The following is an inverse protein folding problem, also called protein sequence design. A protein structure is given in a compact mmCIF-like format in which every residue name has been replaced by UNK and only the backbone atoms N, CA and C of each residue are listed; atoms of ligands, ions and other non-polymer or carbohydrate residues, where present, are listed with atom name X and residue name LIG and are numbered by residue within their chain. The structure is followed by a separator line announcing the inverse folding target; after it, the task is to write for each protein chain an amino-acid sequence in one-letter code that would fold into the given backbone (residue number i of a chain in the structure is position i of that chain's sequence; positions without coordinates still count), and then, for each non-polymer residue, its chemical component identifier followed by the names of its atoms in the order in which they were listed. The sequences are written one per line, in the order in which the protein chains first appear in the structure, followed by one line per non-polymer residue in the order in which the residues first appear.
data_IF_873352818881
#
_entry.id   IF_873352818881
#
_cell.length_a   1.000
_cell.length_b   1.000
_cell.length_c   1.000
_cell.angle_alpha   90.00
_cell.angle_beta   90.00
_cell.angle_gamma   90.00
#
_symmetry.space_group_name_H-M   'P 1'
#
loop_
_entity.id
_entity.type
_entity.pdbx_description
1 polymer ?
#
# COMPACT_ATOMS: atom_id res chain seq x y z
N UNK A 1 8.54 30.45 -11.98
CA UNK A 1 7.52 29.66 -10.81
C UNK A 1 8.23 29.51 -9.91
N UNK A 2 7.61 30.14 -8.75
CA UNK A 2 8.53 29.45 -7.11
C UNK A 2 8.24 28.21 -7.33
N UNK A 3 9.46 27.42 -7.14
CA UNK A 3 9.36 25.86 -6.86
C UNK A 3 8.81 25.24 -5.52
N UNK A 4 6.64 24.93 -5.98
CA UNK A 4 6.30 24.54 -4.24
C UNK A 4 7.00 23.19 -3.84
N UNK A 5 7.08 23.19 -2.62
CA UNK A 5 7.63 22.23 -1.69
C UNK A 5 7.06 21.86 -0.87
N UNK A 6 6.79 20.51 -0.92
CA UNK A 6 5.57 19.66 0.21
C UNK A 6 6.42 18.88 1.16
N UNK A 7 5.83 18.98 2.40
CA UNK A 7 6.58 18.16 3.50
C UNK A 7 5.66 17.22 4.12
N UNK A 8 5.93 15.72 3.83
CA UNK A 8 4.70 14.48 4.44
C UNK A 8 6.14 13.92 5.07
N UNK A 9 4.87 13.93 6.86
CA UNK A 9 5.67 14.03 8.06
C UNK A 9 4.96 11.89 7.98
N UNK A 10 6.01 10.92 7.88
CA UNK A 10 5.58 9.69 8.09
C UNK A 10 6.20 9.21 7.02
N UNK A 11 6.19 7.92 7.28
CA UNK A 11 7.17 6.85 5.91
C UNK A 11 6.28 6.07 5.76
N UNK A 12 4.95 5.61 6.26
CA UNK A 12 3.99 4.57 6.70
C UNK A 12 3.84 4.51 4.78
N UNK A 13 2.91 3.40 4.30
CA UNK A 13 2.88 2.90 3.08
C UNK A 13 1.88 4.47 2.49
N UNK A 14 1.05 5.05 3.18
CA UNK A 14 0.22 6.32 2.72
C UNK A 14 1.32 7.54 2.25
N UNK A 15 1.72 8.05 3.19
CA UNK A 15 2.74 9.12 3.05
C UNK A 15 3.99 8.64 2.09
N UNK A 16 4.24 7.62 1.55
CA UNK A 16 5.45 7.09 0.80
C UNK A 16 4.62 7.35 -0.59
N UNK A 17 3.32 6.58 -0.76
CA UNK A 17 2.42 6.70 -1.70
C UNK A 17 2.42 7.72 -2.35
N UNK A 18 1.78 8.71 -1.70
CA UNK A 18 1.22 10.35 -1.60
C UNK A 18 2.65 11.07 -2.07
N UNK A 19 3.59 10.55 -1.46
CA UNK A 19 4.97 11.70 -2.10
C UNK A 19 5.16 11.04 -3.54
N UNK A 20 5.51 9.60 -3.60
CA UNK A 20 5.07 9.56 -5.25
C UNK A 20 4.17 10.31 -6.24
N UNK A 21 2.84 9.66 -5.77
CA UNK A 21 1.69 10.95 -6.23
C UNK A 21 1.82 12.19 -6.56
N UNK A 22 2.56 12.80 -6.11
CA UNK A 22 2.47 14.07 -5.50
C UNK A 22 3.95 14.77 -6.71
N UNK A 23 4.86 13.37 -6.31
CA UNK A 23 5.84 14.23 -7.52
C UNK A 23 5.78 13.85 -8.94
N UNK A 24 4.58 13.40 -9.65
CA UNK A 24 4.10 13.60 -10.72
C UNK A 24 3.84 14.75 -11.16
N UNK A 25 3.15 15.61 -10.54
CA UNK A 25 2.92 16.75 -10.40
C UNK A 25 3.83 18.28 -10.21
N UNK A 26 5.54 17.94 -10.98
CA UNK A 26 6.58 18.59 -10.35
C UNK A 26 6.86 19.51 -9.38
N UNK A 27 6.34 18.62 -8.13
CA UNK A 27 6.37 19.30 -6.91
C UNK A 27 7.97 18.95 -6.14
N UNK A 28 8.00 19.01 -5.21
CA UNK A 28 9.39 18.85 -4.87
C UNK A 28 9.37 18.99 -3.26
N UNK A 29 9.00 16.85 -2.31
CA UNK A 29 8.43 16.43 -1.74
C UNK A 29 9.20 16.21 -0.30
N UNK A 30 9.71 16.63 0.70
CA UNK A 30 10.47 15.95 1.86
C UNK A 30 9.50 15.07 2.24
N UNK A 31 10.08 13.94 2.48
CA UNK A 31 8.90 12.90 3.64
C UNK A 31 10.34 12.93 4.91
N UNK A 32 9.33 13.21 5.94
CA UNK A 32 10.39 13.14 7.14
C UNK A 32 10.04 11.90 8.00
N UNK A 33 10.66 10.95 8.38
CA UNK A 33 10.38 10.05 9.00
C UNK A 33 11.53 9.94 9.99
N UNK A 34 10.86 8.98 11.39
CA UNK A 34 12.18 8.73 12.53
C UNK A 34 13.03 7.50 11.84
N UNK A 35 12.55 6.59 11.03
CA UNK A 35 12.89 5.25 10.61
C UNK A 35 11.90 4.59 9.55
N UNK A 36 12.77 4.49 8.07
CA UNK A 36 12.07 5.09 6.94
C UNK A 36 12.27 3.07 6.71
N UNK A 37 13.19 2.75 7.02
CA UNK A 37 13.41 1.28 6.37
C UNK A 37 12.52 0.31 7.91
N UNK A 38 11.54 1.08 8.50
CA UNK A 38 11.18 0.12 9.89
C UNK A 38 9.97 -1.08 8.73
N UNK A 39 9.98 -2.19 9.29
CA UNK A 39 8.88 -3.19 8.60
C UNK A 39 9.62 -3.48 7.49
N UNK A 40 10.72 -3.18 6.63
CA UNK A 40 10.96 -3.64 5.65
C UNK A 40 11.01 -5.30 6.00
N UNK A 41 11.42 -5.95 6.82
CA UNK A 41 11.16 -7.46 7.24
C UNK A 41 10.13 -7.97 7.98
N UNK A 42 9.07 -6.92 7.84
CA UNK A 42 8.11 -7.81 8.09
C UNK A 42 7.28 -8.71 7.28
N UNK A 43 7.07 -9.67 8.01
CA UNK A 43 5.71 -10.91 7.27
C UNK A 43 4.39 -10.36 6.95
N UNK A 44 4.05 -9.26 7.57
CA UNK A 44 2.42 -8.90 7.71
C UNK A 44 2.34 -8.65 6.01
N UNK A 45 0.77 -9.11 5.80
CA UNK A 45 -0.34 -8.64 4.64
C UNK A 45 -0.91 -7.74 5.05
N UNK A 46 -1.05 -7.22 3.74
CA UNK A 46 -2.18 -5.98 3.96
C UNK A 46 -3.00 -5.98 2.80
N UNK A 47 -4.35 -5.79 3.12
CA UNK A 47 -5.38 -5.85 1.58
C UNK A 47 -5.57 -4.78 1.42
N UNK A 48 -5.72 -4.46 0.19
CA UNK A 48 -6.00 -3.37 -1.11
C UNK A 48 -6.92 -3.55 -1.70
N UNK A 49 -7.80 -2.45 -1.88
CA UNK A 49 -9.40 -2.45 -2.73
C UNK A 49 -8.24 -2.89 -4.34
N UNK A 50 -9.57 -3.00 -4.89
CA UNK A 50 -9.51 -3.00 -6.34
C UNK A 50 -8.99 -1.62 -6.49
N UNK A 51 -10.00 -0.58 -6.32
CA UNK A 51 -9.45 0.94 -7.00
C UNK A 51 -8.02 0.90 -6.76
N UNK A 52 -7.52 0.83 -5.09
CA UNK A 52 -6.28 1.42 -4.47
C UNK A 52 -5.13 0.23 -5.78
N UNK A 53 -6.01 -1.09 -5.83
CA UNK A 53 -4.20 -1.82 -6.55
C UNK A 53 -4.70 -0.83 -8.37
N UNK A 54 -5.80 -0.62 -8.89
CA UNK A 54 -5.33 -0.65 -10.27
C UNK A 54 -4.99 1.13 -9.91
N UNK A 55 -4.94 1.84 -9.01
CA UNK A 55 -4.37 2.68 -8.98
C UNK A 55 -2.56 3.02 -8.32
N UNK A 56 -2.30 2.09 -7.89
CA UNK A 56 -1.27 1.47 -7.69
C UNK A 56 -0.48 1.22 -9.04
N UNK A 57 -1.14 0.63 -9.87
CA UNK A 57 -0.74 0.39 -11.15
C UNK A 57 -0.14 1.64 -12.28
N UNK A 58 -1.95 2.49 -12.18
CA UNK A 58 -1.46 3.80 -12.91
C UNK A 58 -0.33 4.47 -12.57
N UNK A 59 0.36 4.39 -11.06
CA UNK A 59 0.82 4.91 -10.83
C UNK A 59 2.47 4.83 -12.10
N UNK A 60 2.11 3.42 -12.47
CA UNK A 60 3.84 3.08 -13.67
C UNK A 60 4.72 3.12 -12.64
N UNK A 61 4.94 3.04 -10.90
CA UNK A 61 6.14 2.88 -10.32
C UNK A 61 6.54 1.40 -10.54
N UNK A 62 6.47 0.38 -10.41
CA UNK A 62 6.43 -0.51 -9.95
C UNK A 62 6.53 -1.46 -10.90
N UNK A 63 7.86 -2.55 -11.24
CA UNK A 63 7.64 -3.94 -11.41
C UNK A 63 7.68 -4.48 -10.50
N UNK A 64 6.33 -4.97 -10.37
CA UNK A 64 5.97 -6.38 -9.34
C UNK A 64 6.32 -7.26 -9.48
N UNK A 65 6.95 -8.21 -8.92
CA UNK A 65 6.68 -10.10 -9.17
C UNK A 65 5.35 -10.00 -9.62
N UNK A 66 5.05 -11.52 -10.71
CA UNK A 66 3.63 -11.68 -11.35
C UNK A 66 2.68 -12.22 -9.76
N UNK A 67 3.43 -12.35 -8.97
CA UNK A 67 2.41 -13.25 -7.78
C UNK A 67 2.89 -12.24 -6.39
N UNK A 68 3.16 -11.02 -6.66
CA UNK A 68 3.13 -10.00 -5.44
C UNK A 68 1.88 -9.92 -4.61
N UNK A 69 1.15 -9.95 -5.71
CA UNK A 69 -0.36 -9.27 -4.96
C UNK A 69 -1.75 -10.92 -5.55
N UNK A 70 -2.16 -11.44 -4.41
CA UNK A 70 -2.83 -12.36 -4.13
C UNK A 70 -4.19 -11.57 -4.30
N UNK A 71 -5.15 -12.06 -5.37
CA UNK A 71 -6.36 -11.81 -5.45
C UNK A 71 -7.41 -12.39 -4.52
N UNK A 72 -8.12 -11.98 -3.99
CA UNK A 72 -9.37 -12.46 -2.86
C UNK A 72 -10.80 -12.07 -3.69
N UNK A 73 -11.70 -12.94 -3.88
CA UNK A 73 -13.10 -13.16 -4.39
C UNK A 73 -14.16 -12.26 -3.17
N UNK A 74 -13.38 -13.56 -2.00
CA UNK A 74 -14.56 -13.68 -0.97
C UNK A 74 -13.52 -13.45 0.35
N UNK A 75 -14.07 -12.89 1.80
CA UNK A 75 -13.78 -12.50 2.77
C UNK A 75 -14.80 -13.07 3.96
N UNK A 76 -14.25 -14.14 4.81
CA UNK A 76 -15.43 -14.58 6.32
C UNK A 76 -14.94 -13.88 7.29
N UNK A 77 -15.59 -13.39 8.07
CA UNK A 77 -15.33 -12.87 9.61
C UNK A 77 -15.92 -13.72 10.48
N UNK A 78 -15.44 -14.17 11.61
CA UNK A 78 -15.82 -15.29 13.08
C UNK A 78 -15.52 -14.35 14.13
N UNK A 79 -16.60 -15.12 14.64
CA UNK A 79 -16.34 -14.56 16.20
C UNK A 79 -16.05 -15.68 17.38
N UNK A 80 -15.73 -16.09 18.28
CA UNK A 80 -15.50 -16.97 19.04
C UNK A 80 -17.01 -16.61 20.59
N UNK A 81 -17.57 -17.72 20.64
CA UNK A 81 -18.89 -17.43 21.05
C UNK A 81 -18.93 -17.73 22.63
N UNK A 82 -19.97 -17.61 23.75
CA UNK A 82 -19.55 -18.26 25.22
C UNK A 82 -19.01 -19.63 25.16
N UNK A 83 -19.72 -20.53 24.07
CA UNK A 83 -19.17 -21.97 23.96
C UNK A 83 -17.86 -22.40 23.20
N UNK A 84 -17.45 -21.16 22.79
CA UNK A 84 -16.12 -21.69 22.40
C UNK A 84 -16.47 -22.41 20.47
N UNK A 85 -17.45 -21.98 20.46
CA UNK A 85 -17.96 -22.12 18.87
C UNK A 85 -17.97 -20.66 17.88
N UNK A 86 -17.29 -21.46 16.28
CA UNK A 86 -17.00 -20.33 15.78
C UNK A 86 -18.44 -20.15 14.98
N UNK A 87 -19.05 -18.65 15.05
CA UNK A 87 -20.10 -18.13 14.77
C UNK A 87 -19.62 -16.70 13.44
N UNK A 88 -20.10 -17.05 12.34
CA UNK A 88 -19.39 -16.38 11.07
C UNK A 88 -20.35 -14.97 11.65
N UNK A 89 -19.46 -13.92 11.55
CA UNK A 89 -20.31 -12.30 11.81
C UNK A 89 -20.48 -11.26 10.10
N UNK A 90 -19.85 -12.10 9.40
CA UNK A 90 -19.46 -10.80 8.49
C UNK A 90 -19.28 -12.04 7.13
N UNK A 91 -19.47 -11.45 6.10
CA UNK A 91 -19.73 -12.07 4.91
C UNK A 91 -19.65 -11.23 3.87
N UNK A 92 -17.95 -10.60 2.75
CA UNK A 92 -17.93 -10.28 1.71
C UNK A 92 -18.16 -11.14 0.64
N UNK A 93 -18.81 -11.04 -0.76
CA UNK A 93 -18.11 -12.03 -1.67
C UNK A 93 -19.35 -11.16 -2.72
N UNK A 94 -18.24 -11.15 -3.66
CA UNK A 94 -19.00 -10.56 -5.30
C UNK A 94 -19.65 -11.42 -5.60
N UNK A 95 -21.20 -11.01 -5.92
CA UNK A 95 -22.01 -11.96 -7.02
C UNK A 95 -21.33 -12.68 -8.22
N UNK A 96 -20.33 -11.74 -9.01
CA UNK A 96 -19.85 -12.00 -9.91
C UNK A 96 -18.46 -12.97 -10.11
N UNK A 97 -18.27 -13.78 -9.24
CA UNK A 97 -16.36 -13.84 -8.81
C UNK A 97 -15.57 -12.72 -9.08
N UNK A 98 -16.20 -11.56 -8.88
CA UNK A 98 -14.84 -10.41 -9.39
C UNK A 98 -14.00 -10.71 -8.07
N UNK A 99 -12.58 -9.90 -8.26
CA UNK A 99 -11.68 -9.48 -7.08
C UNK A 99 -12.39 -8.34 -6.43
N UNK A 100 -12.06 -8.68 -4.79
CA UNK A 100 -12.55 -8.03 -4.09
C UNK A 100 -11.27 -6.57 -3.34
N UNK A 101 -10.46 -7.77 -3.31
CA UNK A 101 -9.55 -6.99 -2.97
C UNK A 101 -8.14 -8.01 -3.47
N UNK A 102 -7.09 -7.25 -2.87
CA UNK A 102 -6.04 -8.16 -3.00
C UNK A 102 -5.02 -8.08 -1.92
N UNK A 103 -4.60 -9.39 -1.54
CA UNK A 103 -3.29 -9.21 -0.34
C UNK A 103 -2.13 -9.00 -0.98
N UNK A 104 -1.00 -8.24 -0.18
CA UNK A 104 0.24 -8.01 -0.25
C UNK A 104 0.88 -8.41 0.73
N UNK A 105 1.97 -8.61 0.63
CA UNK A 105 3.17 -8.44 1.86
C UNK A 105 3.88 -7.03 1.88
N UNK A 106 3.29 -6.27 3.30
CA UNK A 106 3.80 -5.10 3.56
C UNK A 106 5.16 -4.41 2.84
N UNK A 107 6.13 -5.10 4.00
CA UNK A 107 7.74 -5.42 3.18
C UNK A 107 7.84 -5.17 1.61
N UNK A 108 7.27 -6.35 1.27
CA UNK A 108 7.44 -6.22 -0.57
C UNK A 108 6.22 -4.67 -1.50
N UNK A 109 5.77 -4.18 -0.60
CA UNK A 109 5.31 -2.79 -1.46
C UNK A 109 6.02 -1.94 -0.63
N UNK A 110 6.27 -1.46 0.28
CA UNK A 110 7.19 -0.38 1.07
C UNK A 110 8.46 -0.73 0.44
N UNK A 111 9.16 -1.95 0.20
CA UNK A 111 10.49 -2.08 -0.39
C UNK A 111 10.78 -1.48 -1.91
N UNK A 112 9.23 -1.86 -2.69
CA UNK A 112 9.25 -1.22 -3.86
C UNK A 112 9.37 0.18 -3.91
N UNK A 113 8.69 1.11 -3.03
CA UNK A 113 8.09 2.70 -3.01
C UNK A 113 9.00 3.34 -2.84
N UNK A 114 9.70 2.44 -1.49
CA UNK A 114 11.38 3.11 -1.56
C UNK A 114 12.52 3.18 -2.25
N UNK A 115 12.33 2.01 -3.34
CA UNK A 115 13.37 1.72 -4.52
C UNK A 115 13.05 3.35 -5.35
N UNK A 116 11.54 3.39 -5.54
CA UNK A 116 11.31 4.38 -6.46
C UNK A 116 11.72 5.74 -6.50
N UNK A 117 11.75 5.93 -4.84
CA UNK A 117 12.12 7.49 -3.99
C UNK A 117 13.32 7.93 -4.53
N UNK A 118 13.84 6.84 -4.15
CA UNK A 118 15.57 6.85 -4.07
C UNK A 118 16.00 6.92 -5.17
N UNK A 119 15.19 6.53 -6.43
CA UNK A 119 15.24 7.06 -7.56
C UNK A 119 14.82 9.02 -8.27
N UNK A 120 13.93 9.06 -7.85
CA UNK A 120 13.43 10.38 -7.64
C UNK A 120 14.03 11.44 -7.33
N UNK A 121 14.23 12.68 -8.20
CA UNK A 121 14.99 13.88 -7.66
C UNK A 121 14.07 14.67 -7.23
N UNK A 122 12.67 14.65 -7.29
CA UNK A 122 12.10 15.15 -7.03
C UNK A 122 11.39 15.29 -5.06
N UNK A 123 11.82 13.58 -5.07
CA UNK A 123 11.39 13.47 -3.38
C UNK A 123 12.57 12.77 -3.19
N UNK A 124 12.75 13.69 -1.61
CA UNK A 124 14.00 13.70 -0.41
C UNK A 124 13.34 12.89 0.70
N UNK A 125 14.05 11.58 1.17
CA UNK A 125 13.91 11.41 2.05
C UNK A 125 14.73 11.46 3.56
N UNK A 126 14.32 12.18 4.61
CA UNK A 126 15.08 12.66 5.66
C UNK A 126 14.11 12.15 6.83
#
# INVERSE_FOLDING_TARGET
MKDQRICIIGSGLAGLTTAVALSKLNLKIDVIAKNIEEDLNSCRTIAISQSNYEYIKKLNIFKFPKKAFWPCTEMKLYTKDKKNLFSKIFELKNKNNKKIFYMIQNSILKKNIIKYIKKNKSIKLK
#
